data_IF_909936829118
#
_entry.id   IF_909936829118
#
_cell.length_a   1.000
_cell.length_b   1.000
_cell.length_c   1.000
_cell.angle_alpha   90.00
_cell.angle_beta   90.00
_cell.angle_gamma   90.00
#
_symmetry.space_group_name_H-M   'P 1'
#
loop_
_entity.id
_entity.type
_entity.pdbx_description
1 polymer ?
#
# COMPACT_ATOMS: atom_id res chain seq x y z
N UNK A 1 27.10 29.17 -63.45
CA UNK A 1 25.81 30.17 -62.81
C UNK A 1 26.06 29.54 -61.59
N UNK A 2 26.35 30.56 -60.29
CA UNK A 2 26.06 30.36 -58.70
C UNK A 2 24.57 30.18 -58.54
N UNK A 3 24.15 29.66 -57.57
CA UNK A 3 23.07 29.49 -57.58
C UNK A 3 23.14 29.28 -55.86
N UNK A 4 23.13 30.71 -54.99
CA UNK A 4 23.31 30.25 -53.24
C UNK A 4 21.83 30.25 -53.14
N UNK A 5 21.58 29.08 -52.65
CA UNK A 5 20.58 29.10 -51.62
C UNK A 5 20.73 29.40 -49.74
N UNK A 6 20.26 30.37 -49.60
CA UNK A 6 20.10 30.85 -48.55
C UNK A 6 18.73 29.58 -48.32
N UNK A 7 19.03 28.95 -46.83
CA UNK A 7 18.16 28.33 -45.96
C UNK A 7 17.85 29.33 -44.54
N UNK A 8 16.90 29.82 -44.16
CA UNK A 8 16.08 30.61 -43.72
C UNK A 8 16.22 29.48 -42.11
N UNK A 9 16.52 30.45 -41.07
CA UNK A 9 16.18 29.57 -39.95
C UNK A 9 14.84 30.24 -39.45
N UNK A 10 14.22 29.00 -39.04
CA UNK A 10 13.08 29.06 -38.12
C UNK A 10 13.24 29.11 -36.69
N UNK A 11 12.36 30.09 -36.57
CA UNK A 11 12.51 31.04 -35.26
C UNK A 11 11.34 29.90 -34.37
N UNK A 12 11.69 29.18 -33.53
CA UNK A 12 10.39 28.90 -32.71
C UNK A 12 10.11 29.53 -32.18
N UNK A 13 8.60 29.96 -32.42
CA UNK A 13 8.41 30.69 -30.42
C UNK A 13 7.55 29.55 -29.76
N UNK A 14 8.28 29.43 -28.87
CA UNK A 14 7.88 28.87 -27.37
C UNK A 14 7.01 29.57 -27.31
N UNK A 15 5.87 29.32 -27.25
CA UNK A 15 4.32 29.74 -26.52
C UNK A 15 4.29 28.91 -25.34
N UNK A 16 4.39 29.79 -24.44
CA UNK A 16 4.66 29.49 -22.61
C UNK A 16 2.50 29.48 -23.00
N UNK A 17 2.18 27.74 -22.25
CA UNK A 17 1.22 27.29 -21.79
C UNK A 17 0.85 28.05 -20.65
N UNK A 18 0.44 28.92 -20.22
CA UNK A 18 -0.42 29.42 -18.85
C UNK A 18 -0.81 28.03 -18.05
N UNK A 19 -0.57 27.43 -16.71
CA UNK A 19 -0.96 26.71 -16.07
C UNK A 19 -2.32 26.84 -16.29
N UNK A 20 -3.38 26.16 -17.14
CA UNK A 20 -5.18 26.10 -16.82
C UNK A 20 -4.70 25.43 -15.15
N UNK A 21 -6.00 26.26 -14.67
CA UNK A 21 -6.28 25.99 -13.56
C UNK A 21 -6.97 24.10 -13.22
N UNK A 22 -6.10 23.74 -12.53
CA UNK A 22 -6.81 22.13 -12.10
C UNK A 22 -8.10 22.47 -11.84
N UNK A 23 -9.59 21.54 -12.69
CA UNK A 23 -10.91 21.55 -12.77
C UNK A 23 -11.10 20.43 -11.76
N UNK A 24 -10.99 21.18 -10.18
CA UNK A 24 -11.79 19.69 -9.46
C UNK A 24 -12.94 18.86 -9.55
N UNK A 25 -12.33 18.25 -9.92
CA UNK A 25 -13.32 16.60 -10.27
C UNK A 25 -14.07 16.36 -8.85
N UNK A 26 -15.27 16.23 -8.79
CA UNK A 26 -15.88 15.89 -7.64
C UNK A 26 -15.39 14.52 -7.48
N UNK A 27 -14.80 14.26 -5.80
CA UNK A 27 -14.59 12.18 -6.27
C UNK A 27 -15.08 11.69 -5.80
N UNK A 28 -15.44 10.31 -6.76
CA UNK A 28 -15.94 8.99 -7.09
C UNK A 28 -16.18 7.63 -5.69
N UNK A 29 -15.77 7.66 -5.29
CA UNK A 29 -15.04 6.71 -4.14
C UNK A 29 -16.61 6.94 -3.28
N UNK A 30 -16.86 7.95 -3.09
CA UNK A 30 -17.54 7.96 -1.27
C UNK A 30 -17.34 7.20 -0.32
N UNK A 31 -18.19 6.93 0.99
CA UNK A 31 -18.03 6.58 2.17
C UNK A 31 -18.10 5.03 1.26
N UNK A 32 -17.07 3.59 1.57
CA UNK A 32 -18.04 2.35 1.87
C UNK A 32 -16.74 1.41 2.77
N UNK A 33 -17.67 0.38 3.09
CA UNK A 33 -17.67 -0.41 4.05
C UNK A 33 -15.82 -1.27 3.82
N UNK A 34 -15.64 -2.05 4.16
CA UNK A 34 -14.42 -3.01 4.21
C UNK A 34 -15.27 -4.30 3.55
N UNK A 35 -15.82 -5.15 3.56
CA UNK A 35 -16.63 -5.72 3.24
C UNK A 35 -17.51 -5.52 1.30
N UNK A 36 -17.69 -4.21 1.35
CA UNK A 36 -17.62 -3.91 0.00
C UNK A 36 -16.98 -3.66 -0.83
N UNK A 37 -15.73 -3.29 0.04
CA UNK A 37 -14.39 -3.05 -0.89
C UNK A 37 -13.32 -4.49 -1.04
N UNK A 38 -13.51 -5.38 -0.10
CA UNK A 38 -12.94 -6.55 -0.09
C UNK A 38 -13.35 -7.30 -1.74
N UNK A 39 -12.08 -7.69 -1.54
CA UNK A 39 -11.55 -9.01 -3.00
C UNK A 39 -11.56 -10.11 -2.94
N UNK A 40 -11.37 -10.41 -1.46
CA UNK A 40 -10.89 -11.79 -1.10
C UNK A 40 -12.18 -13.05 -0.84
N UNK A 41 -12.62 -13.18 -1.10
CA UNK A 41 -13.70 -13.80 -1.25
C UNK A 41 -13.67 -14.79 -3.27
N UNK A 42 -14.25 -15.68 -3.04
CA UNK A 42 -14.68 -16.71 -4.57
C UNK A 42 -13.29 -17.28 -5.03
N UNK A 43 -12.49 -17.23 -6.07
CA UNK A 43 -11.72 -17.97 -6.64
C UNK A 43 -10.20 -16.61 -6.80
N UNK A 44 -8.83 -17.17 -6.62
CA UNK A 44 -7.61 -16.44 -6.86
C UNK A 44 -7.47 -16.85 -8.54
N UNK A 45 -6.60 -15.62 -8.74
CA UNK A 45 -5.89 -15.64 -10.29
C UNK A 45 -6.19 -14.12 -10.76
N UNK A 46 -7.29 -13.54 -10.53
CA UNK A 46 -7.84 -12.48 -10.92
C UNK A 46 -7.95 -11.21 -9.87
N UNK A 47 -7.28 -11.22 -9.13
CA UNK A 47 -6.95 -9.83 -7.83
C UNK A 47 -7.19 -8.75 -8.43
N UNK A 48 -6.09 -8.53 -9.02
CA UNK A 48 -5.71 -7.30 -9.73
C UNK A 48 -6.66 -6.59 -10.51
N UNK A 49 -7.54 -6.90 -11.23
CA UNK A 49 -8.87 -6.66 -12.10
C UNK A 49 -9.79 -6.84 -11.27
N UNK A 50 -10.09 -7.87 -10.13
CA UNK A 50 -11.33 -7.05 -8.96
C UNK A 50 -11.32 -6.04 -8.46
N UNK A 51 -9.88 -5.61 -7.99
CA UNK A 51 -8.98 -4.63 -7.19
C UNK A 51 -10.01 -3.14 -8.05
N UNK A 52 -9.21 -3.11 -9.60
CA UNK A 52 -9.76 -2.28 -10.29
C UNK A 52 -10.93 -1.52 -9.96
N UNK A 53 -11.58 -2.53 -10.21
CA UNK A 53 -13.40 -2.69 -10.35
C UNK A 53 -13.53 -1.97 -9.50
N UNK A 54 -13.24 -2.50 -8.18
CA UNK A 54 -13.51 -1.41 -6.13
C UNK A 54 -12.91 -0.42 -6.59
N UNK A 55 -12.07 -0.01 -7.28
CA UNK A 55 -11.27 1.23 -7.40
C UNK A 55 -11.52 2.18 -8.53
N UNK A 56 -12.57 2.19 -8.89
CA UNK A 56 -12.58 3.32 -10.53
C UNK A 56 -11.81 4.75 -10.68
N UNK A 57 -10.43 4.48 -10.17
CA UNK A 57 -9.93 5.95 -10.04
C UNK A 57 -9.50 6.22 -12.24
N UNK A 58 -9.34 7.23 -12.18
CA UNK A 58 -9.25 7.77 -13.51
C UNK A 58 -7.71 8.11 -13.59
N UNK A 59 -7.33 6.41 -14.13
CA UNK A 59 -5.65 6.13 -14.42
C UNK A 59 -4.83 7.01 -16.23
N UNK A 60 -5.87 7.54 -16.43
CA UNK A 60 -5.69 8.31 -17.34
C UNK A 60 -5.50 9.83 -17.27
N UNK A 61 -5.60 10.33 -15.86
CA UNK A 61 -5.77 11.93 -15.57
C UNK A 61 -5.21 12.22 -14.19
N UNK A 62 -4.09 11.02 -13.70
CA UNK A 62 -3.55 11.37 -11.98
C UNK A 62 -3.54 12.77 -11.93
N UNK A 63 -3.69 13.73 -12.61
CA UNK A 63 -3.64 15.62 -12.01
C UNK A 63 -4.68 16.13 -11.37
N UNK A 64 -5.84 15.33 -12.14
CA UNK A 64 -6.66 15.75 -11.99
C UNK A 64 -7.91 14.84 -10.48
N UNK A 65 -7.30 13.83 -10.22
CA UNK A 65 -7.63 12.87 -8.99
C UNK A 65 -8.10 13.88 -7.74
N UNK A 66 -9.65 13.60 -7.12
CA UNK A 66 -9.97 14.48 -6.17
C UNK A 66 -8.82 14.16 -4.59
N UNK A 67 -8.79 15.36 -4.06
CA UNK A 67 -8.18 14.88 -2.55
C UNK A 67 -8.70 14.05 -1.65
N UNK A 68 -9.63 14.19 -2.20
CA UNK A 68 -11.10 13.23 -1.26
C UNK A 68 -10.79 11.76 -1.32
N UNK A 69 -10.53 11.43 -3.19
CA UNK A 69 -10.42 9.97 -3.12
C UNK A 69 -8.51 9.51 -3.31
N UNK A 70 -7.99 10.42 -2.98
CA UNK A 70 -6.55 10.41 -2.76
C UNK A 70 -6.29 10.24 -1.10
N UNK A 71 -7.52 10.68 -0.33
CA UNK A 71 -7.66 10.38 1.25
C UNK A 71 -8.10 8.68 1.42
N UNK A 72 -9.39 8.32 0.83
CA UNK A 72 -9.92 7.06 0.59
C UNK A 72 -8.96 6.26 0.02
N UNK A 73 -8.18 6.33 -0.46
CA UNK A 73 -7.34 5.17 -1.16
C UNK A 73 -5.86 4.87 0.06
N UNK A 74 -6.14 6.31 1.03
CA UNK A 74 -5.46 6.06 2.07
C UNK A 74 -5.95 4.84 3.28
N UNK A 75 -7.11 5.01 3.58
CA UNK A 75 -8.16 4.42 4.13
C UNK A 75 -8.07 3.33 3.48
N UNK A 76 -8.55 3.01 2.54
CA UNK A 76 -8.57 1.62 2.10
C UNK A 76 -6.94 0.64 2.24
N UNK A 77 -5.73 1.44 2.52
CA UNK A 77 -4.36 0.89 2.76
C UNK A 77 -4.44 0.58 3.98
N UNK A 78 -5.27 1.41 5.45
CA UNK A 78 -5.44 1.14 6.46
C UNK A 78 -6.40 -0.08 7.10
N UNK A 79 -7.34 0.03 6.60
CA UNK A 79 -8.58 -0.82 6.42
C UNK A 79 -7.97 -2.04 6.48
N UNK A 80 -7.52 -2.19 4.89
CA UNK A 80 -6.84 -3.48 4.84
C UNK A 80 -5.61 -4.22 5.29
N UNK A 81 -5.37 -3.49 6.10
CA UNK A 81 -4.18 -3.86 6.87
C UNK A 81 -4.34 -4.36 8.13
N UNK A 82 -5.15 -3.38 8.89
CA UNK A 82 -5.76 -4.24 9.78
C UNK A 82 -6.97 -5.08 9.57
N UNK A 83 -7.44 -5.58 8.36
CA UNK A 83 -8.47 -6.67 8.32
C UNK A 83 -6.98 -7.99 7.69
N UNK A 84 -5.79 -7.41 7.61
CA UNK A 84 -5.14 -8.58 7.54
C UNK A 84 -4.40 -8.74 8.64
N UNK A 85 -4.26 -7.65 9.78
CA UNK A 85 -3.74 -8.28 11.25
C UNK A 85 -4.71 -8.76 11.95
N UNK A 86 -5.71 -8.07 11.75
CA UNK A 86 -6.61 -8.62 13.09
C UNK A 86 -8.23 -9.85 12.83
N UNK A 87 -7.93 -9.99 11.01
CA UNK A 87 -8.66 -11.12 10.87
C UNK A 87 -8.20 -12.07 10.11
N UNK A 88 -7.34 -11.86 8.91
CA UNK A 88 -6.36 -12.90 8.43
C UNK A 88 -5.31 -13.84 9.06
N UNK A 89 -5.01 -13.07 9.84
CA UNK A 89 -3.90 -13.78 10.39
C UNK A 89 -4.33 -14.37 11.50
N UNK A 90 -5.06 -14.38 12.18
CA UNK A 90 -5.72 -14.89 13.65
C UNK A 90 -6.43 -16.30 12.45
N UNK A 91 -7.15 -15.80 11.69
CA UNK A 91 -8.11 -17.29 10.64
C UNK A 91 -6.98 -18.14 10.21
N UNK A 92 -6.37 -17.44 9.83
CA UNK A 92 -4.60 -18.37 9.33
C UNK A 92 -4.34 -19.30 10.42
N UNK A 93 -3.94 -18.97 11.51
CA UNK A 93 -3.33 -19.74 12.80
C UNK A 93 -3.98 -20.37 13.48
N UNK A 94 -5.50 -20.24 12.89
CA UNK A 94 -6.89 -21.57 13.17
C UNK A 94 -6.67 -22.42 12.41
N UNK A 95 -6.55 -21.92 11.50
CA UNK A 95 -6.89 -23.25 9.88
C UNK A 95 -5.73 -23.75 10.01
N UNK A 96 -6.29 -25.41 9.07
CA UNK A 96 -5.07 -25.82 8.49
C UNK A 96 -5.72 -26.38 7.32
N UNK A 97 -5.11 -27.45 6.42
CA UNK A 97 -5.45 -27.89 5.37
C UNK A 97 -5.81 -27.06 3.83
N UNK A 98 -6.78 -27.65 3.54
CA UNK A 98 -7.85 -26.68 2.48
C UNK A 98 -8.10 -25.61 2.94
N UNK A 99 -8.67 -25.09 4.01
CA UNK A 99 -9.10 -23.93 4.58
C UNK A 99 -7.72 -22.89 4.92
N UNK A 100 -6.86 -23.69 5.63
CA UNK A 100 -5.94 -22.73 5.50
C UNK A 100 -5.11 -22.11 4.33
N UNK A 101 -4.86 -22.84 3.06
CA UNK A 101 -4.89 -22.26 1.98
C UNK A 101 -5.85 -21.52 1.45
N UNK A 102 -6.53 -21.21 1.35
CA UNK A 102 -8.22 -20.57 1.13
C UNK A 102 -8.03 -19.06 1.63
N UNK A 103 -7.56 -19.22 3.15
CA UNK A 103 -7.50 -17.95 3.73
C UNK A 103 -6.21 -17.36 3.42
N UNK A 104 -4.91 -18.00 3.08
CA UNK A 104 -4.06 -17.42 2.43
C UNK A 104 -4.22 -16.84 1.15
N UNK A 105 -4.96 -17.68 0.18
CA UNK A 105 -5.47 -16.83 -0.88
C UNK A 105 -6.28 -15.34 -0.94
N UNK A 106 -6.81 -15.44 0.26
CA UNK A 106 -7.85 -14.50 0.40
C UNK A 106 -6.88 -13.17 0.96
N UNK A 107 -6.06 -13.70 2.26
CA UNK A 107 -4.86 -12.67 2.33
C UNK A 107 -4.36 -12.19 1.13
N UNK A 108 -3.76 -12.70 0.19
CA UNK A 108 -3.19 -12.26 -0.90
C UNK A 108 -3.60 -11.14 -1.88
N UNK A 109 -5.18 -11.45 -1.34
CA UNK A 109 -6.63 -10.97 -2.85
C UNK A 109 -6.48 -9.40 -1.55
N UNK A 110 -6.48 -9.49 -0.46
CA UNK A 110 -6.52 -8.26 0.70
C UNK A 110 -4.85 -7.09 0.35
N UNK A 111 -3.83 -8.14 0.12
CA UNK A 111 -2.32 -7.56 0.08
C UNK A 111 -2.85 -6.74 -1.36
N UNK A 112 -3.57 -7.08 -2.65
CA UNK A 112 -3.02 -6.70 -3.48
C UNK A 112 -4.44 -5.49 -3.41
N UNK A 113 -5.43 -5.87 -2.68
CA UNK A 113 -6.13 -4.39 -2.65
C UNK A 113 -5.08 -3.31 -1.58
N UNK A 114 -4.71 -3.69 -0.79
CA UNK A 114 -3.69 -2.91 0.01
C UNK A 114 -2.76 -1.82 -0.51
N UNK A 115 -1.99 -2.59 -1.78
CA UNK A 115 -0.89 -2.23 -2.23
C UNK A 115 -1.56 -1.43 -3.81
N UNK A 116 -2.36 -1.79 -4.10
CA UNK A 116 -2.61 -0.90 -5.48
C UNK A 116 -3.29 0.36 -4.74
N UNK A 117 -4.06 0.10 -3.74
CA UNK A 117 -4.27 1.60 -3.11
C UNK A 117 -3.54 2.43 -3.23
N UNK A 118 -2.85 1.68 -2.39
CA UNK A 118 -1.17 2.93 -2.30
C UNK A 118 -0.73 3.52 -3.63
N UNK A 119 -0.56 2.62 -4.78
CA UNK A 119 -0.06 2.72 -5.69
C UNK A 119 -0.40 3.79 -6.63
N UNK A 120 -2.07 3.54 -6.70
CA UNK A 120 -2.54 4.92 -7.70
C UNK A 120 -2.60 6.32 -6.30
N UNK A 121 -2.57 6.24 -5.16
CA UNK A 121 -2.85 6.98 -4.14
C UNK A 121 -1.29 8.12 -4.59
N UNK A 122 0.22 6.94 -4.39
CA UNK A 122 1.22 8.06 -4.52
C UNK A 122 1.40 8.10 -6.36
N UNK A 123 0.66 7.53 -7.03
CA UNK A 123 0.79 8.51 -8.33
C UNK A 123 -0.16 9.82 -8.52
N UNK A 124 -1.40 9.48 -7.98
CA UNK A 124 -2.02 10.47 -7.95
C UNK A 124 -1.27 11.93 -7.11
N UNK A 125 -0.31 11.62 -6.37
CA UNK A 125 0.06 12.50 -5.33
C UNK A 125 1.36 13.04 -6.04
N UNK A 126 2.12 11.91 -7.33
CA UNK A 126 3.52 12.15 -8.32
C UNK A 126 2.77 13.25 -9.11
N UNK A 127 1.34 13.44 -9.58
CA UNK A 127 0.99 13.91 -10.60
C UNK A 127 0.45 15.07 -9.97
N UNK A 128 0.48 15.38 -8.93
CA UNK A 128 -0.04 16.82 -8.11
C UNK A 128 1.34 17.22 -7.68
N UNK A 129 2.88 16.98 -8.21
CA UNK A 129 4.14 17.55 -7.42
C UNK A 129 4.24 17.27 -5.91
N UNK A 130 3.85 15.76 -5.65
CA UNK A 130 4.67 15.49 -4.31
C UNK A 130 5.84 14.14 -5.22
N UNK A 131 7.38 14.24 -4.23
CA UNK A 131 7.92 13.35 -4.83
C UNK A 131 7.62 11.99 -3.77
N UNK A 132 7.16 11.12 -4.32
CA UNK A 132 7.23 9.57 -4.73
C UNK A 132 7.29 8.53 -4.91
N UNK A 133 8.46 9.26 -5.70
CA UNK A 133 9.29 8.02 -6.94
C UNK A 133 9.84 6.51 -5.99
N UNK A 134 10.19 7.08 -5.04
CA UNK A 134 11.14 6.11 -4.23
C UNK A 134 9.84 4.92 -3.82
N UNK A 135 9.12 5.02 -2.49
CA UNK A 135 7.93 4.87 -2.39
C UNK A 135 7.05 4.12 -3.45
N UNK A 136 6.79 4.69 -4.55
CA UNK A 136 5.81 4.23 -5.48
C UNK A 136 6.90 3.07 -6.39
N UNK A 137 8.25 2.77 -6.68
CA UNK A 137 9.18 2.21 -7.10
C UNK A 137 8.79 0.70 -5.78
N UNK A 138 8.97 0.68 -4.60
CA UNK A 138 8.69 -0.23 -4.06
C UNK A 138 7.93 -0.95 -3.54
N UNK A 139 6.16 0.05 -3.64
CA UNK A 139 5.17 -0.27 -3.44
C UNK A 139 4.58 -1.18 -4.46
N UNK A 140 5.25 -0.39 -6.22
CA UNK A 140 4.85 -1.47 -7.32
C UNK A 140 5.30 -2.90 -6.60
N UNK A 141 6.57 -2.96 -6.47
CA UNK A 141 7.43 -4.40 -6.43
C UNK A 141 6.74 -5.13 -5.67
N UNK A 142 6.00 -4.76 -3.94
CA UNK A 142 5.24 -5.36 -3.59
C UNK A 142 3.72 -5.86 -4.44
N UNK A 143 3.50 -5.03 -4.86
CA UNK A 143 2.00 -5.24 -5.66
C UNK A 143 2.09 -6.65 -6.84
N UNK A 144 3.35 -6.32 -7.77
CA UNK A 144 3.59 -7.20 -8.38
C UNK A 144 4.18 -8.80 -7.97
N UNK A 145 4.59 -8.52 -6.92
CA UNK A 145 4.46 -9.65 -6.05
C UNK A 145 3.71 -10.96 -5.92
N UNK A 146 2.45 -9.57 -5.40
CA UNK A 146 1.24 -10.00 -5.08
C UNK A 146 0.35 -10.72 -6.03
N UNK A 147 0.69 -10.39 -7.00
CA UNK A 147 -0.34 -10.22 -8.46
C UNK A 147 0.38 -11.50 -8.79
N UNK A 148 1.39 -12.12 -8.90
CA UNK A 148 1.91 -13.22 -9.14
C UNK A 148 1.99 -14.22 -8.01
N UNK A 149 1.77 -14.09 -7.32
CA UNK A 149 1.18 -15.27 -6.03
C UNK A 149 -0.34 -15.48 -6.77
N UNK A 150 -1.07 -14.52 -6.32
CA UNK A 150 -2.36 -14.76 -6.78
C UNK A 150 -2.48 -15.29 -8.34
N UNK A 151 -1.84 -15.32 -9.18
CA UNK A 151 -2.09 -15.62 -10.62
C UNK A 151 -1.16 -16.99 -10.33
N UNK A 152 -0.64 -17.46 -9.73
CA UNK A 152 0.04 -18.53 -9.58
C UNK A 152 -1.11 -19.75 -8.61
N UNK A 153 -1.95 -18.97 -7.50
CA UNK A 153 -3.29 -19.98 -6.85
C UNK A 153 -4.62 -20.05 -8.16
N UNK A 154 -4.08 -19.01 -9.45
CA UNK A 154 -5.26 -19.28 -10.14
C UNK A 154 -6.48 -20.98 -10.33
N UNK A 155 -7.43 -20.26 -9.53
CA UNK A 155 -8.83 -21.33 -9.60
C UNK A 155 -8.29 -22.08 -8.50
N UNK A 156 -7.68 -21.73 -7.64
CA UNK A 156 -7.64 -22.31 -5.98
C UNK A 156 -9.26 -21.45 -5.50
N UNK A 157 -9.85 -22.22 -4.43
CA UNK A 157 -10.61 -21.15 -3.45
C UNK A 157 -10.03 -20.14 -3.16
N UNK A 158 -10.76 -18.82 -2.91
CA UNK A 158 -10.16 -17.66 -1.80
C UNK A 158 -11.15 -17.48 -1.20
N UNK A 159 -11.11 -17.06 0.76
CA UNK A 159 -11.88 -17.10 1.69
C UNK A 159 -12.22 -15.48 2.00
N UNK A 160 -13.40 -15.14 1.85
CA UNK A 160 -13.71 -13.84 2.53
C UNK A 160 -13.42 -14.18 3.76
N UNK A 161 -13.53 -12.42 4.48
CA UNK A 161 -13.23 -12.88 5.78
C UNK A 161 -14.52 -11.09 6.01
N UNK A 162 -15.30 -10.96 6.35
CA UNK A 162 -15.72 -9.74 6.85
C UNK A 162 -15.09 -8.93 7.86
N UNK A 163 -15.07 -7.81 8.37
CA UNK A 163 -13.79 -6.97 9.02
C UNK A 163 -15.05 -5.36 8.81
N UNK A 164 -15.09 -5.04 10.37
CA UNK A 164 -15.84 -3.48 10.24
C UNK A 164 -14.85 -2.50 10.42
N UNK A 165 -15.07 -2.04 9.43
CA UNK A 165 -14.60 -0.87 9.35
C UNK A 165 -14.92 0.06 7.65
N UNK A 166 -14.73 1.42 7.91
CA UNK A 166 -15.13 2.16 6.62
C UNK A 166 -13.95 3.06 6.03
N UNK A 167 -13.76 2.92 4.84
CA UNK A 167 -13.23 4.15 4.14
C UNK A 167 -14.28 5.46 3.94
N UNK A 168 -13.08 6.45 3.81
CA UNK A 168 -13.77 7.66 3.04
C UNK A 168 -14.89 8.48 4.17
N UNK A 169 -14.46 8.19 5.63
CA UNK A 169 -16.11 8.87 6.50
C UNK A 169 -15.76 10.48 7.10
N UNK A 170 -14.47 10.70 6.31
CA UNK A 170 -14.13 12.01 6.45
C UNK A 170 -12.94 12.42 7.30
N UNK A 171 -12.19 13.33 6.87
CA UNK A 171 -11.02 13.34 7.82
C UNK A 171 -11.13 14.07 8.84
N UNK A 172 -11.63 13.02 9.78
CA UNK A 172 -11.62 13.02 11.48
C UNK A 172 -10.34 12.45 11.54
N UNK A 173 -9.80 13.27 12.59
CA UNK A 173 -8.01 12.47 13.38
C UNK A 173 -8.77 11.98 14.11
N UNK A 174 -8.46 10.70 14.10
CA UNK A 174 -8.00 9.97 15.46
C UNK A 174 -9.06 10.57 16.52
N UNK A 175 -10.11 10.20 16.66
CA UNK A 175 -10.16 9.89 18.44
C UNK A 175 -10.75 8.74 18.65
N UNK A 176 -10.28 8.09 20.00
CA UNK A 176 -9.93 6.95 20.23
C UNK A 176 -11.05 6.64 21.04
N UNK A 177 -11.78 5.65 20.53
CA UNK A 177 -12.92 5.09 21.71
C UNK A 177 -14.30 5.12 20.69
N UNK A 178 -14.66 4.10 20.05
CA UNK A 178 -15.98 3.83 19.84
C UNK A 178 -16.20 2.55 21.28
N UNK A 179 -16.69 3.26 22.39
CA UNK A 179 -17.49 2.82 23.30
C UNK A 179 -19.17 2.66 22.98
N UNK A 180 -19.58 1.34 22.48
CA UNK A 180 -21.10 1.03 22.44
C UNK A 180 -21.74 1.34 23.40
N UNK A 181 -23.06 1.43 22.72
CA UNK A 181 -24.48 1.68 23.33
C UNK A 181 -24.36 0.86 24.91
N UNK A 182 -24.86 0.91 25.74
CA UNK A 182 -25.13 0.79 27.21
C UNK A 182 -26.72 1.40 27.48
N UNK A 183 -27.86 0.86 27.28
CA UNK A 183 -28.73 1.45 27.84
C UNK A 183 -28.65 1.51 29.46
N UNK A 184 -28.81 3.23 29.79
CA UNK A 184 -29.92 3.02 31.37
C UNK A 184 -30.40 4.12 31.84
N UNK A 185 -32.36 3.50 31.25
CA UNK A 185 -33.35 4.60 31.49
C UNK A 185 -33.45 4.12 32.62
N UNK A 186 -33.79 5.07 33.45
CA UNK A 186 -34.76 5.39 34.52
C UNK A 186 -34.57 6.95 35.06
N UNK A 187 -35.55 7.09 35.38
CA UNK A 187 -35.41 8.70 36.57
C UNK A 187 -35.03 8.07 37.85
N UNK A 188 -34.43 9.22 38.53
CA UNK A 188 -34.56 10.06 39.88
C UNK A 188 -34.46 11.61 39.74
N UNK A 189 -35.32 12.11 40.12
CA UNK A 189 -35.40 13.84 40.17
C UNK A 189 -34.30 13.88 41.43
N UNK A 190 -33.61 14.99 41.51
CA UNK A 190 -33.50 15.46 43.04
C UNK A 190 -32.96 17.15 42.40
N UNK A 191 -34.05 17.87 43.41
CA UNK A 191 -33.95 19.32 42.62
C UNK A 191 -32.87 20.16 43.40
N UNK A 192 -32.72 21.57 42.40
CA UNK A 192 -32.52 22.59 42.98
C UNK A 192 -31.43 23.12 44.35
N UNK A 193 -30.81 24.45 44.05
CA UNK A 193 -30.39 25.38 44.42
C UNK A 193 -28.82 25.05 45.34
N UNK A 194 -27.82 25.88 44.53
CA UNK A 194 -27.43 26.48 45.43
C UNK A 194 -26.35 27.63 44.88
N UNK A 195 -26.74 28.61 44.81
CA UNK A 195 -25.55 29.87 43.86
C UNK A 195 -24.65 30.12 45.04
N UNK A 196 -23.17 30.02 44.54
CA UNK A 196 -22.38 31.13 45.02
C UNK A 196 -21.59 31.23 44.18
N UNK A 197 -21.95 32.61 43.98
CA UNK A 197 -21.21 33.70 43.12
C UNK A 197 -20.20 34.28 43.96
N UNK A 198 -19.23 35.04 43.34
CA UNK A 198 -18.18 36.28 43.40
C UNK A 198 -16.64 35.87 43.70
N UNK A 199 -16.08 36.44 43.21
CA UNK A 199 -14.81 36.98 43.07
C UNK A 199 -13.35 36.53 44.20
N UNK A 200 -12.96 35.93 43.81
CA UNK A 200 -10.98 36.17 44.24
C UNK A 200 -9.92 36.47 43.34
N UNK A 201 -9.80 38.05 43.33
CA UNK A 201 -8.56 38.07 42.51
C UNK A 201 -8.03 38.08 43.75
N UNK A 202 -6.27 37.28 42.89
CA UNK A 202 -4.81 37.39 43.90
C UNK A 202 -4.10 37.41 42.56
N UNK A 203 -3.32 38.60 43.09
CA UNK A 203 -2.19 39.23 41.87
C UNK A 203 -0.78 38.26 41.83
N UNK A 204 0.15 38.81 41.13
CA UNK A 204 1.07 38.17 40.57
C UNK A 204 2.29 38.43 42.29
N UNK A 205 3.76 37.57 41.85
CA UNK A 205 4.53 37.75 42.33
C UNK A 205 5.35 36.56 43.24
N UNK A 206 6.07 35.41 43.04
CA UNK A 206 7.19 35.29 44.23
C UNK A 206 8.08 35.24 43.14
N UNK A 207 9.41 35.57 43.06
CA UNK A 207 10.67 35.31 42.64
C UNK A 207 11.70 34.37 43.29
N UNK A 208 12.53 33.82 42.88
CA UNK A 208 13.62 33.28 43.80
C UNK A 208 13.65 32.17 44.52
N UNK A 209 14.33 31.25 44.29
CA UNK A 209 16.29 30.85 44.57
C UNK A 209 16.33 29.95 43.60
N UNK A 210 17.50 29.87 43.41
CA UNK A 210 18.48 28.65 43.30
C UNK A 210 19.65 27.83 44.24
N UNK A 211 19.89 27.26 44.18
CA UNK A 211 21.15 26.69 45.10
C UNK A 211 20.83 25.60 46.03
N UNK A 212 21.20 24.59 45.52
CA UNK A 212 22.28 23.77 45.96
C UNK A 212 22.58 22.28 46.12
N UNK A 213 23.87 22.22 45.73
CA UNK A 213 24.50 20.51 45.72
C UNK A 213 24.53 19.50 44.93
N UNK A 214 25.94 20.05 44.30
CA UNK A 214 26.46 18.90 42.92
C UNK A 214 27.03 17.51 43.72
N UNK A 215 27.12 16.83 43.65
CA UNK A 215 28.20 15.40 43.65
C UNK A 215 28.61 14.75 42.47
N UNK A 216 29.84 15.02 42.08
CA UNK A 216 30.35 14.62 40.91
C UNK A 216 30.71 12.83 40.82
N UNK A 217 31.74 12.42 40.17
CA UNK A 217 32.23 11.47 40.66
C UNK A 217 31.08 9.91 39.00
N UNK A 218 31.70 9.60 38.25
CA UNK A 218 32.74 8.79 37.95
C UNK A 218 33.12 8.61 36.20
N UNK A 219 34.02 9.39 35.62
CA UNK A 219 34.70 8.70 34.87
C UNK A 219 34.45 8.22 32.86
N UNK A 220 35.22 8.75 32.31
CA UNK A 220 35.47 8.66 31.29
C UNK A 220 36.34 7.76 30.34
N UNK A 221 35.75 7.52 29.49
CA UNK A 221 36.51 6.84 28.48
C UNK A 221 35.78 6.96 26.81
N UNK A 222 36.23 7.63 25.92
CA UNK A 222 36.43 7.70 24.96
C UNK A 222 38.11 6.67 24.46
N UNK A 223 38.41 6.66 23.91
CA UNK A 223 38.18 6.49 22.18
C UNK A 223 39.29 5.57 21.42
N UNK A 224 38.52 4.99 20.33
CA UNK A 224 39.86 4.80 19.42
C UNK A 224 40.81 2.99 19.40
N UNK A 225 40.63 2.72 17.95
CA UNK A 225 41.25 1.90 17.39
C UNK A 225 41.09 1.40 15.55
N UNK A 226 41.77 2.58 15.34
CA UNK A 226 42.04 2.41 13.75
C UNK A 226 42.74 1.05 13.40
N UNK A 227 42.39 1.00 11.46
CA UNK A 227 43.13 0.78 10.56
C UNK A 227 44.57 -0.44 10.64
N UNK A 228 44.02 -1.35 9.45
CA UNK A 228 45.17 -1.54 8.38
C UNK A 228 46.45 -2.52 8.37
N UNK A 229 46.09 -3.18 7.50
CA UNK A 229 47.54 -4.11 6.67
C UNK A 229 48.12 -5.29 7.43
N UNK A 230 48.24 -6.84 6.46
CA UNK A 230 48.83 -6.92 5.30
C UNK A 230 48.44 -8.35 5.23
N UNK A 231 48.35 -8.44 3.82
CA UNK A 231 48.89 -9.66 2.84
C UNK A 231 49.17 -11.24 3.12
N UNK A 232 48.80 -12.15 2.28
CA UNK A 232 49.27 -13.18 1.98
C UNK A 232 48.72 -14.58 2.35
N UNK A 233 48.23 -15.76 1.20
CA UNK A 233 48.31 -15.75 -0.36
C UNK A 233 48.34 -17.38 -0.25
N UNK A 234 47.56 -17.71 -1.45
CA UNK A 234 47.35 -18.82 -2.26
C UNK A 234 46.96 -20.43 -1.58
N UNK A 235 46.64 -21.16 -2.15
CA UNK A 235 46.96 -22.04 -3.30
C UNK A 235 45.66 -22.82 -3.67
N UNK A 236 45.61 -23.42 -4.98
CA UNK A 236 45.42 -24.87 -5.01
C UNK A 236 43.58 -25.34 -5.37
N UNK A 237 43.15 -24.99 -6.75
CA UNK A 237 43.08 -25.52 -7.79
C UNK A 237 41.87 -26.97 -7.19
N UNK A 238 40.43 -27.44 -8.15
CA UNK A 238 40.98 -27.63 -9.12
C UNK A 238 39.24 -27.70 -9.67
N UNK A 239 39.33 -27.16 -11.47
CA UNK A 239 38.65 -27.62 -12.20
C UNK A 239 38.74 -28.78 -12.77
N UNK A 240 37.66 -29.55 -12.97
CA UNK A 240 37.53 -30.61 -13.93
C UNK A 240 35.97 -30.99 -13.37
N UNK A 241 35.13 -31.46 -14.72
CA UNK A 241 35.10 -31.64 -15.92
C UNK A 241 33.85 -32.04 -16.86
N UNK A 242 33.64 -31.84 -18.15
CA UNK A 242 32.97 -31.64 -18.88
C UNK A 242 31.43 -32.47 -19.37
N UNK A 243 30.75 -31.85 -20.36
CA UNK A 243 30.12 -32.02 -21.47
C UNK A 243 28.70 -33.16 -21.47
N UNK A 244 28.16 -33.06 -21.67
CA UNK A 244 27.45 -33.72 -23.32
C UNK A 244 26.41 -32.82 -23.63
N UNK A 245 26.12 -32.97 -24.73
CA UNK A 245 24.83 -32.48 -25.30
C UNK A 245 24.24 -34.04 -25.75
N UNK A 246 22.62 -33.90 -25.67
CA UNK A 246 22.27 -34.95 -26.28
C UNK A 246 20.89 -34.51 -27.05
N UNK A 247 20.58 -34.77 -28.20
CA UNK A 247 19.53 -34.91 -29.08
C UNK A 247 18.70 -35.39 -29.24
N UNK A 248 17.46 -35.41 -28.96
CA UNK A 248 16.25 -37.01 -29.08
C UNK A 248 14.98 -36.27 -29.35
N UNK A 249 14.76 -36.20 -30.81
CA UNK A 249 14.67 -36.89 -31.49
C UNK A 249 12.79 -37.19 -30.85
N UNK A 250 11.51 -36.65 -31.22
CA UNK A 250 10.63 -37.19 -32.05
C UNK A 250 10.43 -38.87 -31.55
N UNK A 251 9.29 -39.05 -30.40
CA UNK A 251 8.91 -39.97 -30.21
C UNK A 251 7.51 -39.91 -31.11
N UNK A 252 7.42 -40.34 -32.13
CA UNK A 252 6.23 -40.55 -33.25
C UNK A 252 5.22 -41.66 -32.26
N UNK A 253 4.04 -41.42 -31.85
CA UNK A 253 3.55 -42.25 -31.07
C UNK A 253 2.36 -42.71 -32.28
N UNK A 254 2.77 -43.80 -32.80
CA UNK A 254 1.34 -44.58 -33.55
C UNK A 254 0.25 -44.48 -33.36
N UNK A 255 -0.35 -43.82 -33.81
CA UNK A 255 -1.91 -43.85 -33.81
C UNK A 255 -2.46 -44.12 -35.11
N UNK A 256 -2.35 -45.29 -35.21
CA UNK A 256 -2.90 -45.71 -36.71
C UNK A 256 -4.38 -45.35 -37.12
N UNK A 257 -4.69 -44.54 -37.83
CA UNK A 257 -5.78 -44.11 -38.26
C UNK A 257 -5.66 -43.93 -39.98
N UNK A 258 -5.11 -44.94 -41.00
CA UNK A 258 -6.13 -45.22 -42.28
C UNK A 258 -7.35 -45.39 -42.21
N UNK A 259 -7.63 -43.99 -43.64
CA UNK A 259 -9.01 -44.45 -43.93
C UNK A 259 -10.29 -43.80 -43.62
N UNK A 260 -10.44 -42.66 -44.11
CA UNK A 260 -11.50 -42.31 -45.13
C UNK A 260 -11.30 -40.42 -45.39
N UNK A 261 -10.96 -40.44 -46.57
CA UNK A 261 -11.60 -38.99 -47.27
C UNK A 261 -12.45 -39.82 -48.32
N UNK A 262 -13.80 -39.65 -48.31
CA UNK A 262 -14.87 -39.78 -49.06
C UNK A 262 -15.41 -38.56 -49.17
N UNK A 263 -15.37 -37.66 -50.46
CA UNK A 263 -16.02 -36.87 -51.18
C UNK A 263 -15.41 -35.97 -52.08
N UNK A 264 -15.90 -35.89 -53.21
CA UNK A 264 -16.52 -35.76 -54.15
C UNK A 264 -15.25 -35.17 -55.00
#
# INVERSE_FOLDING_TARGET
MQYSTFVTLALATLSAAAPTPLKARAGVLGTQSYDDLSVSGGVAGDALNEVLAKLPIDTSDFANVDPADIAFLGDVNDIANDAETDAFNVAIEAATGDEKVALQNGKIKNKVLKLEATVLQLQAQAAQGKDTAAKLAEETKKLENNIALDAAAAGQPSTFLSFDAQAGSGAVAADDGAAADDEVAADDEVAADDEVAADDEVAADDEVAADDGATADDEVVADDGAAADDEAAADDATADDAAAEDDTKEVEVCTTKRVKKSKL
#
